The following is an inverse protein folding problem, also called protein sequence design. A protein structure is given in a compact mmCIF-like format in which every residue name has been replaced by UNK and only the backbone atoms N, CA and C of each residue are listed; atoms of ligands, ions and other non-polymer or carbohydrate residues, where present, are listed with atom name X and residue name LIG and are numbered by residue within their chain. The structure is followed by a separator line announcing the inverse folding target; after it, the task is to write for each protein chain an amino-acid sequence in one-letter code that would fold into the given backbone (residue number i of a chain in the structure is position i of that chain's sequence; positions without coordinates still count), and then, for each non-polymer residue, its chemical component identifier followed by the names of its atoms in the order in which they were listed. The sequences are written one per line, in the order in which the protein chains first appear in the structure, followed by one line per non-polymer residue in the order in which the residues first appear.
data_IF_141570347529
#
_entry.id   IF_141570347529
#
_cell.length_a   1.000
_cell.length_b   1.000
_cell.length_c   1.000
_cell.angle_alpha   90.00
_cell.angle_beta   90.00
_cell.angle_gamma   90.00
#
_symmetry.space_group_name_H-M   'P 1'
#
loop_
_entity.id
_entity.type
_entity.pdbx_description
1 polymer ?
#
# COMPACT_ATOMS: atom_id res chain seq x y z
N UNK A 1 4.18 26.44 -12.65
CA UNK A 1 3.31 25.86 -11.51
C UNK A 1 4.21 25.13 -10.69
N UNK A 2 4.38 25.29 -9.32
CA UNK A 2 5.57 24.45 -8.73
C UNK A 2 4.92 23.03 -8.57
N UNK A 3 6.37 21.89 -9.30
CA UNK A 3 5.71 20.51 -9.81
C UNK A 3 5.71 19.64 -7.88
N UNK A 4 4.90 19.01 -8.41
CA UNK A 4 4.18 18.73 -6.31
C UNK A 4 5.74 17.32 -6.28
N UNK A 5 5.47 17.09 -4.98
CA UNK A 5 7.25 15.74 -5.15
C UNK A 5 6.63 14.57 -5.78
N UNK A 6 5.09 14.16 -5.84
CA UNK A 6 5.07 12.79 -6.35
C UNK A 6 4.95 12.78 -8.07
N UNK A 7 5.50 13.73 -8.85
CA UNK A 7 5.86 14.12 -10.23
C UNK A 7 7.29 14.71 -10.09
N UNK A 8 8.27 14.33 -9.12
CA UNK A 8 9.47 14.78 -8.92
C UNK A 8 10.18 12.75 -9.20
N UNK A 9 9.23 11.92 -9.02
CA UNK A 9 9.97 10.72 -8.83
C UNK A 9 9.57 10.43 -11.01
N UNK A 10 10.68 9.49 -11.06
CA UNK A 10 11.10 8.92 -12.49
C UNK A 10 10.32 7.62 -12.74
N UNK A 11 8.69 8.15 -13.18
CA UNK A 11 8.36 6.91 -13.21
C UNK A 11 8.64 6.01 -14.71
N UNK A 12 9.16 6.17 -15.41
CA UNK A 12 10.33 5.03 -16.09
C UNK A 12 10.78 3.95 -15.53
N UNK A 13 11.72 4.67 -14.50
CA UNK A 13 12.74 3.74 -13.67
C UNK A 13 11.91 3.17 -12.52
N UNK A 14 10.47 3.74 -11.93
CA UNK A 14 10.54 3.11 -11.07
C UNK A 14 9.65 1.34 -10.80
N UNK A 15 10.47 0.91 -10.02
CA UNK A 15 10.20 -0.79 -9.76
C UNK A 15 9.11 -0.92 -9.42
N UNK A 16 8.73 -2.22 -8.64
CA UNK A 16 7.58 -2.63 -7.92
C UNK A 16 8.34 -2.99 -6.51
N UNK A 17 7.58 -2.50 -5.56
CA UNK A 17 8.26 -2.56 -4.03
C UNK A 17 7.18 -1.33 -3.27
N UNK A 18 7.95 -1.06 -1.93
CA UNK A 18 7.59 -0.10 -1.32
C UNK A 18 9.07 0.96 -0.80
N UNK A 19 8.10 2.11 -0.76
CA UNK A 19 9.53 3.33 -0.88
C UNK A 19 8.45 4.24 0.32
N UNK A 20 9.79 4.98 0.33
CA UNK A 20 9.20 6.19 1.42
C UNK A 20 9.12 7.68 0.27
N UNK A 21 7.36 7.92 -0.01
CA UNK A 21 6.75 8.76 -0.75
C UNK A 21 7.12 10.32 -0.16
N UNK A 22 6.77 10.80 0.98
CA UNK A 22 6.92 11.84 1.70
C UNK A 22 7.33 11.70 3.13
N UNK A 23 7.58 12.47 3.70
CA UNK A 23 7.57 12.87 5.51
C UNK A 23 7.16 14.14 5.41
N UNK A 24 6.18 14.15 6.59
CA UNK A 24 5.64 15.40 6.79
C UNK A 24 5.79 15.60 8.42
N UNK A 25 6.40 16.01 8.98
CA UNK A 25 6.63 16.32 10.29
C UNK A 25 6.83 14.68 11.04
N UNK A 26 6.15 14.04 11.54
CA UNK A 26 6.52 12.78 11.77
C UNK A 26 5.59 11.48 11.18
N UNK A 27 5.03 11.86 10.19
CA UNK A 27 4.00 11.37 8.88
C UNK A 27 4.77 10.94 7.84
N UNK A 28 4.67 9.44 7.84
CA UNK A 28 5.61 8.89 6.93
C UNK A 28 4.47 8.47 5.68
N UNK A 29 4.36 9.22 4.54
CA UNK A 29 3.94 8.41 3.48
C UNK A 29 4.72 6.99 2.70
N UNK A 30 4.24 5.94 2.94
CA UNK A 30 4.45 4.87 2.03
C UNK A 30 4.26 4.82 1.03
N UNK A 31 4.70 4.44 -0.46
CA UNK A 31 4.37 4.23 -1.60
C UNK A 31 4.46 2.79 -1.68
N UNK A 32 3.15 1.74 -1.83
CA UNK A 32 3.24 0.45 -1.80
C UNK A 32 2.82 0.74 -3.41
N UNK A 33 4.19 0.16 -3.93
CA UNK A 33 4.07 -0.02 -5.75
C UNK A 33 4.02 -0.96 -5.80
N UNK A 34 3.12 -1.51 -6.65
CA UNK A 34 2.26 -3.02 -6.69
C UNK A 34 2.23 -3.51 -8.08
N UNK A 35 2.92 -2.39 -9.04
CA UNK A 35 2.67 -2.50 -10.69
C UNK A 35 3.76 -1.69 -10.91
N UNK A 36 4.14 -2.20 -12.08
CA UNK A 36 5.12 -0.62 -12.60
C UNK A 36 4.61 0.20 -13.48
N UNK A 37 4.90 1.53 -13.36
CA UNK A 37 4.22 2.44 -14.21
C UNK A 37 4.35 2.35 -15.57
N UNK A 38 3.13 2.82 -16.16
CA UNK A 38 3.31 2.88 -17.61
C UNK A 38 3.18 1.39 -18.48
N UNK A 39 3.24 0.09 -17.48
CA UNK A 39 3.80 -1.19 -18.11
C UNK A 39 2.26 -1.93 -19.04
N UNK A 40 1.15 -1.08 -18.79
CA UNK A 40 -0.03 -1.62 -19.17
C UNK A 40 -0.61 -2.77 -18.16
N UNK A 41 -0.04 -2.69 -17.06
CA UNK A 41 -1.00 -3.62 -16.37
C UNK A 41 -1.50 -3.02 -14.94
N UNK A 42 -2.40 -2.66 -14.81
CA UNK A 42 -3.22 -1.61 -14.01
C UNK A 42 -4.21 -2.76 -13.18
N UNK A 43 -4.06 -2.33 -11.67
CA UNK A 43 -5.29 -2.21 -10.55
C UNK A 43 -6.87 -2.36 -10.77
N UNK A 44 -7.52 -3.15 -11.12
CA UNK A 44 -8.92 -3.27 -11.86
C UNK A 44 -9.42 -2.06 -10.47
N UNK A 45 -10.83 -1.48 -10.56
CA UNK A 45 -11.25 -0.68 -10.21
C UNK A 45 -11.72 -1.22 -8.73
N UNK A 46 -12.58 -2.68 -9.04
CA UNK A 46 -12.98 -3.53 -8.36
C UNK A 46 -12.12 -4.00 -7.41
N UNK A 47 -10.83 -4.28 -7.46
CA UNK A 47 -9.64 -4.88 -6.83
C UNK A 47 -8.99 -3.90 -5.85
N UNK A 48 -9.01 -2.67 -6.30
CA UNK A 48 -8.76 -1.71 -5.82
C UNK A 48 -9.44 -1.36 -4.68
N UNK A 49 -10.77 -1.17 -4.63
CA UNK A 49 -11.79 -0.83 -3.65
C UNK A 49 -11.81 -2.10 -2.97
N UNK A 50 -11.70 -3.18 -3.00
CA UNK A 50 -11.77 -4.18 -2.44
C UNK A 50 -10.76 -4.74 -1.61
N UNK A 51 -9.20 -4.43 -1.93
CA UNK A 51 -8.18 -4.26 -1.13
C UNK A 51 -8.00 -3.31 -0.16
N UNK A 52 -8.45 -2.26 -0.67
CA UNK A 52 -8.51 -1.14 0.05
C UNK A 52 -9.25 -1.13 1.70
N UNK A 53 -10.45 -1.85 1.81
CA UNK A 53 -11.35 -2.57 2.71
C UNK A 53 -10.46 -3.56 3.73
N UNK A 54 -9.83 -4.27 2.89
CA UNK A 54 -9.15 -5.21 3.75
C UNK A 54 -7.87 -5.25 4.13
N UNK A 55 -7.28 -4.23 3.31
CA UNK A 55 -5.95 -3.60 4.04
C UNK A 55 -5.98 -2.38 4.98
N UNK A 56 -7.17 -1.56 4.87
CA UNK A 56 -7.17 -0.75 6.06
C UNK A 56 -7.88 -1.42 7.13
N UNK A 57 -8.63 -2.55 7.33
CA UNK A 57 -8.93 -3.12 8.67
C UNK A 57 -7.85 -4.11 8.86
N UNK A 58 -7.55 -4.32 8.41
CA UNK A 58 -6.25 -5.36 8.69
C UNK A 58 -5.21 -4.67 9.31
N UNK A 59 -4.31 -3.45 9.07
CA UNK A 59 -3.18 -2.23 9.22
C UNK A 59 -3.93 -1.63 10.39
N UNK A 60 -5.05 -1.43 10.29
CA UNK A 60 -5.95 -0.55 11.70
C UNK A 60 -5.87 -1.64 13.10
N UNK A 61 -6.47 -3.10 12.73
CA UNK A 61 -6.73 -3.98 13.55
C UNK A 61 -5.18 -4.47 14.33
N UNK A 62 -4.29 -4.06 13.65
CA UNK A 62 -3.07 -4.50 14.32
C UNK A 62 -2.07 -3.71 15.14
N UNK A 63 -1.18 -4.15 15.40
CA UNK A 63 -0.30 -3.86 16.46
C UNK A 63 0.32 -1.99 16.04
N UNK A 64 0.20 -2.11 14.82
CA UNK A 64 0.64 -0.68 14.56
C UNK A 64 -0.64 0.43 14.09
N UNK A 65 -1.70 -0.15 14.92
CA UNK A 65 -3.03 0.31 14.10
C UNK A 65 -3.25 1.61 14.47
N UNK A 66 -2.87 2.23 15.76
CA UNK A 66 -2.79 3.38 16.36
C UNK A 66 -2.31 4.61 15.53
N UNK A 67 -1.17 3.88 14.47
CA UNK A 67 -0.59 4.93 14.08
C UNK A 67 -0.90 5.13 12.33
N UNK A 68 -1.68 4.16 12.07
CA UNK A 68 -2.46 4.37 10.88
C UNK A 68 -3.35 5.73 10.46
N UNK A 69 -2.68 6.45 9.67
CA UNK A 69 -3.59 7.80 9.42
C UNK A 69 -4.91 7.58 8.41
N UNK A 70 -3.37 6.78 7.08
CA UNK A 70 -4.61 6.52 6.05
C UNK A 70 -4.25 5.27 5.24
N UNK A 71 -4.76 4.81 4.34
CA UNK A 71 -4.76 3.26 3.53
C UNK A 71 -6.17 4.24 2.18
N UNK A 72 -5.05 4.00 1.00
CA UNK A 72 -6.14 4.01 0.11
C UNK A 72 -4.99 4.16 -1.12
N UNK A 73 -6.02 3.55 -2.40
CA UNK A 73 -5.68 3.24 -4.05
C UNK A 73 -4.80 4.89 -4.90
N UNK A 74 -3.68 5.04 -5.14
CA UNK A 74 -3.68 6.07 -6.06
C UNK A 74 -4.14 5.92 -7.20
N UNK A 75 -4.98 6.99 -7.92
CA UNK A 75 -5.84 7.41 -9.03
C UNK A 75 -5.18 7.21 -10.23
N UNK A 76 -3.75 6.33 -10.45
CA UNK A 76 -2.94 5.58 -11.47
C UNK A 76 -3.21 4.20 -11.35
N UNK A 77 -3.61 3.86 -10.23
CA UNK A 77 -4.15 2.13 -10.06
C UNK A 77 -2.28 1.24 -10.62
N UNK A 78 -1.50 1.97 -9.86
CA UNK A 78 -0.56 1.25 -9.83
C UNK A 78 -0.04 0.61 -8.58
N UNK A 79 -0.57 1.03 -7.18
CA UNK A 79 -0.51 0.81 -5.94
C UNK A 79 -0.83 1.75 -4.96
N UNK A 80 -0.78 2.08 -3.71
CA UNK A 80 -1.84 2.43 -2.77
C UNK A 80 -0.50 3.36 -2.01
N UNK A 81 -1.22 4.48 -1.25
CA UNK A 81 -0.31 4.94 -0.50
C UNK A 81 -0.93 4.00 0.92
N UNK A 82 0.24 4.34 1.82
CA UNK A 82 -0.43 4.10 3.43
C UNK A 82 0.64 5.13 3.98
N UNK A 83 0.16 6.25 4.72
CA UNK A 83 -0.02 7.27 6.05
C UNK A 83 0.02 6.29 7.17
N UNK A 84 1.48 6.67 7.54
CA UNK A 84 1.76 6.40 9.49
C UNK A 84 2.56 7.41 9.95
N UNK A 85 1.77 7.71 11.03
CA UNK A 85 2.55 8.52 12.34
C UNK A 85 3.67 7.87 12.72
N UNK A 86 4.70 8.52 13.26
CA UNK A 86 5.96 7.76 14.32
C UNK A 86 7.48 8.01 13.76
N UNK A 87 7.44 8.41 12.42
CA UNK A 87 8.62 9.00 11.57
C UNK A 87 9.12 7.86 11.03
N UNK A 88 10.11 7.79 10.43
CA UNK A 88 11.16 6.79 9.97
C UNK A 88 11.59 6.08 10.79
N UNK A 89 12.29 6.16 11.90
CA UNK A 89 12.37 5.30 13.04
C UNK A 89 11.67 4.11 13.29
N UNK A 90 10.34 4.17 12.77
CA UNK A 90 9.40 2.87 12.62
C UNK A 90 9.15 1.93 11.48
N UNK A 91 10.26 2.52 10.29
CA UNK A 91 10.17 1.87 9.33
C UNK A 91 10.02 0.58 9.24
N UNK A 92 10.42 -0.04 10.29
CA UNK A 92 10.83 -1.63 10.58
C UNK A 92 9.52 -2.24 11.18
N UNK A 93 9.06 -1.63 12.19
CA UNK A 93 7.70 -1.65 12.27
C UNK A 93 6.34 -1.61 11.90
N UNK A 94 6.34 -0.99 10.89
CA UNK A 94 5.24 -0.23 10.16
C UNK A 94 5.14 -1.45 8.79
N UNK A 95 6.70 -1.89 8.28
CA UNK A 95 6.66 -3.01 7.23
C UNK A 95 6.35 -3.96 7.90
N UNK A 96 6.88 -4.38 9.01
CA UNK A 96 6.38 -5.44 9.61
C UNK A 96 4.81 -5.77 9.96
N UNK A 97 4.26 -4.48 10.63
CA UNK A 97 2.99 -4.41 10.23
C UNK A 97 2.06 -4.61 9.06
N UNK A 98 2.68 -4.03 7.72
CA UNK A 98 2.15 -4.67 6.21
C UNK A 98 2.39 -6.04 5.80
N UNK A 99 3.59 -6.66 6.41
CA UNK A 99 3.62 -8.18 6.13
C UNK A 99 2.33 -8.92 6.70
N UNK A 100 2.55 -8.68 7.99
CA UNK A 100 1.31 -9.27 8.64
C UNK A 100 -0.23 -9.14 8.15
N UNK A 101 -0.50 -8.16 7.61
CA UNK A 101 -1.82 -7.74 6.97
C UNK A 101 -1.92 -7.98 6.27
N UNK A 102 -1.26 -8.27 5.35
CA UNK A 102 -1.19 -8.84 3.87
C UNK A 102 -1.59 -10.42 3.65
N UNK A 103 -0.80 -11.06 4.68
CA UNK A 103 -0.68 -12.13 5.60
C UNK A 103 -2.24 -12.75 6.38
N UNK A 104 -2.92 -11.94 6.73
CA UNK A 104 -4.13 -11.94 7.17
C UNK A 104 -4.91 -11.44 6.13
N UNK A 105 -4.96 -11.06 5.26
CA UNK A 105 -5.72 -10.91 3.83
C UNK A 105 -5.86 -11.92 3.10
N UNK A 106 -4.98 -13.09 3.00
CA UNK A 106 -5.09 -14.11 2.57
C UNK A 106 -5.49 -15.01 3.39
N UNK A 107 -5.55 -15.48 4.66
CA UNK A 107 -6.29 -16.05 5.58
C UNK A 107 -7.51 -15.34 5.74
N UNK A 108 -7.94 -14.51 5.21
CA UNK A 108 -9.33 -13.77 5.74
C UNK A 108 -10.55 -14.86 4.70
N UNK A 109 -11.33 -15.52 5.73
CA UNK A 109 -12.36 -16.14 5.47
C UNK A 109 -13.67 -15.54 5.91
N UNK A 110 -13.81 -14.53 6.38
CA UNK A 110 -15.54 -14.59 6.55
C UNK A 110 -15.77 -13.35 5.38
N UNK A 111 -16.78 -12.28 5.26
CA UNK A 111 -17.34 -11.42 5.05
C UNK A 111 -16.36 -10.72 4.89
N UNK A 112 -16.64 -9.49 3.37
CA UNK A 112 -16.08 -8.66 2.97
C UNK A 112 -16.00 -7.30 3.74
N UNK A 113 -14.78 -6.89 4.76
CA UNK A 113 -15.21 -5.64 5.73
C UNK A 113 -16.21 -4.01 4.83
N UNK A 114 -16.94 -3.65 5.70
CA UNK A 114 -17.32 -2.57 4.95
C UNK A 114 -18.54 -3.04 3.70
N UNK A 115 -18.92 -4.47 4.08
CA UNK A 115 -19.92 -4.55 2.44
C UNK A 115 -21.04 -4.21 2.97
N UNK A 116 -21.63 -3.09 3.41
CA UNK A 116 -23.06 -2.67 4.13
C UNK A 116 -23.36 -1.32 3.33
N UNK A 117 -24.38 -1.39 3.25
CA UNK A 117 -24.98 0.12 2.71
C UNK A 117 -24.44 1.46 3.45
N UNK A 118 -24.93 1.19 4.85
CA UNK A 118 -24.48 2.13 5.81
C UNK A 118 -23.19 2.51 6.09
N UNK A 119 -21.85 1.34 5.18
CA UNK A 119 -20.99 1.45 5.40
C UNK A 119 -19.64 2.02 4.33
N UNK A 120 -20.39 1.71 3.25
CA UNK A 120 -19.64 1.96 2.10
C UNK A 120 -20.35 2.34 1.30
N UNK A 121 -20.06 3.69 0.01
CA UNK A 121 -20.93 4.29 -0.47
C UNK A 121 -20.96 3.73 -2.04
N UNK A 122 -20.33 2.40 -1.74
CA UNK A 122 -20.18 1.77 -2.77
C UNK A 122 -19.67 0.10 -2.67
N UNK A 123 -20.67 -0.27 -1.85
CA UNK A 123 -20.48 -1.51 -1.44
C UNK A 123 -21.36 -2.49 -2.13
N UNK A 124 -21.71 -2.73 -3.29
CA UNK A 124 -21.92 -3.67 -4.18
C UNK A 124 -20.77 -3.87 -5.16
N UNK A 125 -19.76 -2.62 -5.07
CA UNK A 125 -18.22 -3.32 -6.08
C UNK A 125 -17.12 -3.47 -5.23
N UNK A 126 -17.30 -4.79 -4.42
CA UNK A 126 -16.65 -5.46 -3.72
C UNK A 126 -16.19 -6.70 -3.89
N UNK A 127 -15.27 -7.48 -3.70
CA UNK A 127 -14.95 -8.91 -4.05
C UNK A 127 -13.62 -9.22 -3.02
N UNK A 128 -13.78 -9.87 -2.50
CA UNK A 128 -12.56 -10.87 -2.11
C UNK A 128 -12.06 -11.04 -2.12
N UNK A 129 -12.33 -12.41 -3.54
CA UNK A 129 -11.09 -12.50 -4.48
C UNK A 129 -10.44 -11.70 -5.21
N UNK A 130 -10.85 -10.73 -5.65
CA UNK A 130 -9.84 -9.59 -5.82
C UNK A 130 -9.07 -8.87 -5.42
N UNK A 131 -9.27 -8.99 -4.27
CA UNK A 131 -8.78 -8.27 -2.72
C UNK A 131 -7.13 -9.28 -2.74
N UNK A 132 -7.84 -10.69 -2.54
CA UNK A 132 -7.10 -11.55 -2.16
C UNK A 132 -6.13 -11.70 -3.23
N UNK A 133 -6.51 -11.89 -4.20
CA UNK A 133 -5.28 -12.07 -5.85
C UNK A 133 -4.62 -10.97 -5.85
N UNK A 134 -4.71 -9.77 -5.62
CA UNK A 134 -3.69 -8.47 -5.43
C UNK A 134 -2.98 -8.63 -4.44
N UNK A 135 -3.75 -8.74 -3.37
CA UNK A 135 -2.59 -9.01 -1.72
C UNK A 135 -1.21 -9.87 -2.33
N UNK A 136 -1.78 -11.26 -3.16
CA UNK A 136 -0.94 -12.28 -2.94
C UNK A 136 -0.15 -12.35 -3.95
N UNK A 137 -0.44 -10.90 -5.24
CA UNK A 137 0.57 -10.39 -6.34
C UNK A 137 1.78 -9.69 -5.55
N UNK A 138 1.15 -8.74 -4.45
CA UNK A 138 1.88 -8.11 -4.23
C UNK A 138 2.86 -8.40 -2.61
N UNK A 139 2.65 -9.19 -2.13
CA UNK A 139 3.37 -10.47 -1.08
C UNK A 139 4.37 -11.00 -1.95
N UNK A 140 4.26 -11.39 -3.32
CA UNK A 140 5.47 -11.95 -4.37
C UNK A 140 6.48 -10.76 -4.66
N UNK A 141 6.25 -9.80 -4.57
CA UNK A 141 6.80 -8.37 -4.72
C UNK A 141 7.93 -8.08 -3.56
N UNK A 142 7.17 -8.57 -2.05
CA UNK A 142 7.80 -8.05 -0.70
C UNK A 142 8.45 -9.16 -0.37
N UNK A 143 8.09 -10.81 -0.69
CA UNK A 143 8.29 -11.81 -0.50
C UNK A 143 9.75 -12.16 -0.08
N UNK A 144 10.63 -11.72 -0.07
CA UNK A 144 12.27 -11.41 0.11
C UNK A 144 12.24 -11.10 1.14
N UNK A 145 11.86 -9.74 1.39
CA UNK A 145 11.83 -8.96 2.73
C UNK A 145 11.32 -9.40 3.76
N UNK A 146 9.67 -9.83 3.59
CA UNK A 146 8.84 -10.18 4.41
C UNK A 146 9.23 -11.69 5.70
N UNK A 147 9.73 -12.39 4.50
CA UNK A 147 10.19 -14.12 5.05
C UNK A 147 11.63 -13.80 5.67
N UNK A 148 12.39 -12.99 5.09
CA UNK A 148 13.51 -12.74 5.50
C UNK A 148 13.62 -12.32 6.82
N UNK A 149 13.17 -11.46 7.11
CA UNK A 149 12.59 -10.56 8.39
C UNK A 149 13.97 -9.45 7.76
N UNK A 150 13.93 -9.01 7.19
CA UNK A 150 15.17 -7.89 5.99
C UNK A 150 14.11 -6.45 5.88
N UNK A 151 14.51 -5.62 5.75
CA UNK A 151 13.63 -3.88 5.67
C UNK A 151 14.53 -4.16 3.95
N UNK A 152 13.26 -3.57 3.41
CA UNK A 152 13.79 -2.73 2.09
C UNK A 152 14.21 -1.29 2.16
N UNK A 153 15.34 -0.87 1.05
CA UNK A 153 15.79 1.01 1.35
C UNK A 153 14.97 1.39 1.42
N UNK A 154 13.39 1.44 1.25
CA UNK A 154 12.60 2.46 1.17
C UNK A 154 12.86 3.59 0.47
N UNK A 155 14.12 3.74 -0.39
CA UNK A 155 14.27 4.82 -1.37
C UNK A 155 14.03 4.07 -2.87
N UNK A 156 13.99 5.61 -3.72
CA UNK A 156 13.58 4.98 -5.02
C UNK A 156 14.82 5.18 -5.51
N UNK A 157 15.26 4.09 -6.68
CA UNK A 157 15.97 3.79 -7.23
C UNK A 157 16.46 4.89 -8.44
N UNK A 158 17.81 5.31 -8.35
CA UNK A 158 17.71 6.70 -8.86
C UNK A 158 17.83 8.20 -8.24
N UNK A 159 17.48 8.06 -7.06
CA UNK A 159 16.92 9.16 -6.36
C UNK A 159 15.31 10.05 -6.64
N UNK A 160 15.14 11.12 -6.25
CA UNK A 160 14.27 12.01 -6.51
C UNK A 160 15.35 12.47 -7.66
N UNK A 161 14.57 13.25 -9.18
CA UNK A 161 15.02 13.69 -10.05
C UNK A 161 14.76 15.04 -9.65
N UNK A 162 15.76 15.88 -9.06
CA UNK A 162 16.43 17.12 -8.93
C UNK A 162 14.76 18.25 -8.40
N UNK A 163 14.79 18.56 -6.74
CA UNK A 163 14.38 19.55 -6.32
C UNK A 163 15.23 20.91 -7.06
#
# INVERSE_FOLDING_TARGET
MKKISSFTVDHDRLERGIYVSRIDGDIVTYDLRMRRPNAGDYITPLAAHSLEHLLATYMRSGEAGDRVIYVGPMGCRTGFYLLMSGGTEKNAENFAALCTALDNILAHDGKMPGAARKECGNFRALSLKAAKDEAKKYIEVLDAFCRAGTLPTFEYEGGRSGI
#
